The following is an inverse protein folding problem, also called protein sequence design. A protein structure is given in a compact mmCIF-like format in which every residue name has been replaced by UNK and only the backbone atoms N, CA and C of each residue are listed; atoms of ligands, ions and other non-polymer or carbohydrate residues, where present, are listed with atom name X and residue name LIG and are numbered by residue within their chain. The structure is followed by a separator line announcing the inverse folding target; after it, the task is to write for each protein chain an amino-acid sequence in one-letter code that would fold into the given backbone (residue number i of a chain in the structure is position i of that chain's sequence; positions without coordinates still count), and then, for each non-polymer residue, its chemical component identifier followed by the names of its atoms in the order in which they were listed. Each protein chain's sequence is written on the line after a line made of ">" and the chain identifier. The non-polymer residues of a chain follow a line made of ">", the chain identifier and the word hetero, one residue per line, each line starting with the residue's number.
data_IF_294732701275
#
_entry.id   IF_294732701275
#
_cell.length_a   1.000
_cell.length_b   1.000
_cell.length_c   1.000
_cell.angle_alpha   90.00
_cell.angle_beta   90.00
_cell.angle_gamma   90.00
#
_symmetry.space_group_name_H-M   'P 1'
#
loop_
_entity.id
_entity.type
_entity.pdbx_description
1 polymer ?
#
# COMPACT_ATOMS: atom_id res chain seq x y z
N UNK A 1 -0.23 7.28 -8.16
CA UNK A 1 -0.31 6.91 -6.68
C UNK A 1 -0.66 5.35 -6.76
N UNK A 2 -0.51 4.68 -5.39
CA UNK A 2 -0.85 3.34 -5.58
C UNK A 2 -1.25 3.29 -4.20
N UNK A 3 -2.89 2.62 -4.08
CA UNK A 3 -3.17 2.20 -2.77
C UNK A 3 -3.34 0.79 -2.81
N UNK A 4 -3.22 0.07 -1.11
CA UNK A 4 -2.68 -1.23 -0.96
C UNK A 4 -3.70 -1.48 0.13
N UNK A 5 -4.61 -2.43 0.25
CA UNK A 5 -4.95 -2.91 1.82
C UNK A 5 -4.29 -2.67 2.96
N UNK A 6 -4.77 -2.31 4.02
CA UNK A 6 -4.38 -2.81 5.41
C UNK A 6 -5.13 -3.57 5.90
N UNK A 7 -4.11 -4.12 7.07
CA UNK A 7 -4.48 -5.29 7.96
C UNK A 7 -6.47 -4.97 8.63
N UNK A 8 -6.41 -3.95 8.40
CA UNK A 8 -7.75 -3.35 9.51
C UNK A 8 -8.32 -3.27 8.22
N UNK A 9 -8.59 -3.96 7.16
CA UNK A 9 -9.77 -3.24 6.29
C UNK A 9 -9.79 -2.42 5.31
N UNK A 10 -8.73 -1.09 5.68
CA UNK A 10 -8.88 0.10 5.33
C UNK A 10 -7.65 0.39 3.94
N UNK A 11 -7.22 1.23 3.25
CA UNK A 11 -6.83 1.63 2.26
C UNK A 11 -5.34 2.54 2.90
N UNK A 12 -3.98 2.08 2.06
CA UNK A 12 -2.98 3.05 2.65
C UNK A 12 -2.16 3.75 1.09
N UNK A 13 -2.40 4.47 1.46
CA UNK A 13 -1.00 4.88 0.25
C UNK A 13 0.30 4.66 0.33
N UNK A 14 0.55 3.54 -0.26
CA UNK A 14 1.74 3.03 -0.16
C UNK A 14 2.78 3.77 -1.21
N UNK A 15 2.70 4.05 -2.23
CA UNK A 15 3.28 4.81 -3.17
C UNK A 15 2.91 5.62 -3.87
N UNK A 16 3.47 6.93 -3.84
CA UNK A 16 3.31 8.30 -4.63
C UNK A 16 4.45 8.84 -5.60
N UNK A 17 3.99 9.43 -7.02
CA UNK A 17 4.68 10.69 -7.62
C UNK A 17 4.10 11.83 -7.54
N UNK A 18 4.15 12.83 -7.91
CA UNK A 18 4.01 14.07 -8.09
C UNK A 18 4.84 14.62 -8.73
N UNK A 19 4.17 15.75 -9.84
CA UNK A 19 4.57 16.50 -10.72
C UNK A 19 5.30 17.61 -9.77
N UNK A 20 5.63 18.18 -10.37
CA UNK A 20 6.61 19.60 -9.87
C UNK A 20 5.39 20.73 -9.58
N UNK A 21 5.81 21.22 -8.09
CA UNK A 21 4.50 22.11 -7.82
C UNK A 21 3.65 21.68 -6.82
N UNK A 22 3.33 19.93 -6.92
CA UNK A 22 2.21 19.51 -6.41
C UNK A 22 2.99 18.93 -5.17
N UNK A 23 1.89 19.35 -3.89
CA UNK A 23 1.90 18.69 -2.72
C UNK A 23 1.72 17.28 -2.54
N UNK A 24 2.91 16.43 -2.15
CA UNK A 24 2.63 15.01 -1.86
C UNK A 24 1.21 14.59 -0.78
N UNK A 25 0.43 13.87 -0.69
CA UNK A 25 -0.75 13.82 0.19
C UNK A 25 -0.37 12.36 0.84
N UNK A 26 0.85 11.54 0.28
CA UNK A 26 0.74 10.29 0.84
C UNK A 26 0.77 9.84 2.55
N UNK A 27 1.40 11.16 3.13
CA UNK A 27 1.83 10.46 4.66
C UNK A 27 0.05 10.96 5.19
N UNK A 28 -0.85 11.87 4.41
CA UNK A 28 -1.86 12.08 4.85
C UNK A 28 -3.04 11.58 4.63
N UNK A 29 -2.78 10.47 3.55
CA UNK A 29 -3.85 9.08 2.99
C UNK A 29 -3.09 7.72 3.56
N UNK A 30 -2.84 7.90 5.15
CA UNK A 30 -2.80 6.39 5.65
C UNK A 30 -4.07 5.76 6.13
N UNK A 31 -4.32 4.62 6.51
CA UNK A 31 -5.02 4.01 7.14
C UNK A 31 -6.86 4.92 6.66
N UNK A 32 -6.93 4.88 5.70
CA UNK A 32 -8.19 5.38 5.24
C UNK A 32 -9.37 4.25 5.49
N UNK A 33 -10.73 4.74 6.35
CA UNK A 33 -11.90 4.26 6.58
C UNK A 33 -12.17 3.12 5.46
N UNK A 34 -12.70 2.15 5.08
CA UNK A 34 -12.97 1.13 4.22
C UNK A 34 -14.40 2.22 3.19
N UNK A 35 -14.87 3.23 4.49
CA UNK A 35 -15.81 3.57 4.19
C UNK A 35 -15.84 4.76 2.29
N UNK A 36 -15.01 5.53 2.47
CA UNK A 36 -14.09 6.42 1.63
C UNK A 36 -14.12 5.66 0.29
N UNK A 37 -13.27 4.86 0.11
CA UNK A 37 -13.36 3.65 -0.94
C UNK A 37 -14.11 2.67 -1.16
N UNK A 38 -15.56 2.37 -0.74
CA UNK A 38 -16.33 1.78 -1.03
C UNK A 38 -17.29 1.62 -1.90
N UNK A 39 -17.36 2.27 -2.59
CA UNK A 39 -18.37 2.69 -3.85
C UNK A 39 -17.08 2.31 -5.37
N UNK A 40 -15.80 2.68 -4.79
CA UNK A 40 -15.09 1.90 -6.13
C UNK A 40 -14.76 0.60 -5.96
N UNK A 41 -14.74 0.27 -4.98
CA UNK A 41 -14.51 -1.78 -4.50
C UNK A 41 -15.75 -2.21 -5.30
N UNK A 42 -16.79 -2.04 -4.90
CA UNK A 42 -17.96 -2.45 -5.72
C UNK A 42 -18.12 -2.17 -7.16
N UNK A 43 -17.00 -0.88 -7.47
CA UNK A 43 -16.74 -1.55 -9.20
C UNK A 43 -16.23 -2.03 -9.37
N UNK A 44 -14.95 -2.10 -8.27
CA UNK A 44 -13.72 -3.11 -9.12
C UNK A 44 -14.60 -3.99 -8.43
N UNK A 45 -15.41 -4.75 -8.35
CA UNK A 45 -15.73 -6.52 -8.10
C UNK A 45 -16.68 -6.56 -9.24
N UNK A 46 -17.39 -5.47 -9.96
CA UNK A 46 -17.52 -5.38 -11.57
C UNK A 46 -16.54 -5.81 -12.61
N UNK A 47 -15.41 -5.65 -12.37
CA UNK A 47 -14.35 -5.70 -13.67
C UNK A 47 -14.60 -4.08 -13.85
N UNK A 48 -14.93 -3.22 -13.24
CA UNK A 48 -15.00 -1.34 -13.71
C UNK A 48 -13.89 -1.04 -13.20
N UNK A 49 -13.20 -0.12 -13.97
CA UNK A 49 -12.31 1.02 -14.03
C UNK A 49 -13.16 2.05 -13.05
N UNK A 50 -12.01 3.38 -12.47
CA UNK A 50 -12.85 4.39 -12.47
C UNK A 50 -12.24 5.70 -12.78
N UNK A 51 -13.49 6.45 -13.84
CA UNK A 51 -13.19 7.42 -14.94
C UNK A 51 -13.80 8.64 -14.10
N UNK A 52 -13.76 9.79 -13.70
CA UNK A 52 -14.33 10.93 -13.66
C UNK A 52 -13.57 12.00 -14.70
N UNK A 53 -14.74 12.31 -15.80
CA UNK A 53 -14.39 13.98 -16.50
C UNK A 53 -14.07 15.29 -15.95
N UNK A 54 -15.12 14.82 -14.98
CA UNK A 54 -15.62 16.17 -13.91
C UNK A 54 -15.66 16.02 -12.05
N UNK A 55 -15.12 16.47 -11.73
CA UNK A 55 -15.45 15.56 -9.94
C UNK A 55 -16.80 15.57 -9.44
N UNK A 56 -17.89 17.04 -10.20
CA UNK A 56 -19.44 17.59 -9.60
C UNK A 56 -19.60 16.23 -10.10
N UNK A 57 -19.74 15.29 -10.77
CA UNK A 57 -19.90 13.59 -11.22
C UNK A 57 -20.47 13.11 -9.85
N UNK A 58 -19.65 13.04 -8.86
CA UNK A 58 -19.85 12.08 -7.79
C UNK A 58 -20.33 12.80 -6.30
N UNK A 59 -20.87 14.22 -6.81
CA UNK A 59 -21.11 15.33 -5.18
C UNK A 59 -22.26 14.74 -4.42
N UNK A 60 -23.49 14.27 -5.58
CA UNK A 60 -24.54 13.78 -4.49
C UNK A 60 -24.66 11.94 -4.57
N UNK A 61 -24.04 11.43 -5.77
CA UNK A 61 -23.68 10.07 -5.66
C UNK A 61 -22.81 9.27 -4.44
N UNK A 62 -21.91 10.13 -4.34
CA UNK A 62 -20.50 9.65 -3.48
C UNK A 62 -19.97 11.07 -2.90
N UNK A 63 -20.48 11.27 -1.56
CA UNK A 63 -20.13 12.92 -1.08
C UNK A 63 -18.78 12.75 -0.45
N UNK A 64 -18.91 11.86 0.52
CA UNK A 64 -17.20 11.29 0.97
C UNK A 64 -16.34 11.07 0.40
N UNK A 65 -16.50 10.40 -1.29
CA UNK A 65 -15.43 10.41 -1.86
C UNK A 65 -15.28 12.01 -2.70
N UNK A 66 -16.36 12.68 -3.18
CA UNK A 66 -16.33 14.05 -3.24
C UNK A 66 -15.42 15.16 -2.30
N UNK A 67 -15.53 14.68 -1.34
CA UNK A 67 -14.71 16.26 -0.20
C UNK A 67 -13.37 15.56 -0.42
N UNK A 68 -13.45 13.87 -0.54
CA UNK A 68 -11.74 13.70 0.22
C UNK A 68 -10.89 14.27 -0.98
N UNK A 69 -11.53 14.12 -2.62
CA UNK A 69 -10.81 14.51 -3.77
C UNK A 69 -10.89 16.19 -4.10
N UNK A 70 -12.35 16.40 -3.43
CA UNK A 70 -12.13 18.30 -3.53
C UNK A 70 -10.79 18.97 -2.51
N UNK A 71 -10.08 18.50 -1.55
CA UNK A 71 -9.81 18.57 -0.34
C UNK A 71 -8.46 18.58 -1.16
N UNK A 72 -7.82 17.50 -2.27
CA UNK A 72 -6.76 16.96 -2.72
C UNK A 72 -6.11 18.20 -3.90
N UNK A 73 -7.78 18.90 -4.40
CA UNK A 73 -7.66 19.93 -5.68
C UNK A 73 -7.86 19.34 -7.28
N UNK A 74 -8.54 17.32 -6.92
CA UNK A 74 -8.53 16.40 -7.63
C UNK A 74 -9.80 17.15 -8.53
N UNK A 75 -10.05 17.30 -10.10
CA UNK A 75 -11.16 17.78 -10.83
C UNK A 75 -11.04 16.21 -12.21
N UNK A 76 -10.58 15.82 -12.27
CA UNK A 76 -10.39 14.51 -13.13
C UNK A 76 -9.51 13.21 -12.78
N UNK A 77 -10.08 12.30 -12.69
CA UNK A 77 -9.18 11.15 -12.32
C UNK A 77 -9.42 9.78 -12.87
N UNK A 78 -8.60 9.24 -13.09
CA UNK A 78 -8.76 7.76 -13.41
C UNK A 78 -7.97 6.74 -12.98
N UNK A 79 -8.43 5.95 -12.31
CA UNK A 79 -8.15 4.74 -11.04
C UNK A 79 -8.49 3.26 -11.86
N UNK A 80 -7.80 2.65 -11.40
CA UNK A 80 -7.59 1.09 -11.95
C UNK A 80 -7.04 -0.18 -10.99
N UNK A 81 -7.99 -0.51 -11.03
CA UNK A 81 -8.25 -1.84 -9.64
C UNK A 81 -6.64 -2.97 -10.31
N UNK A 82 -5.87 -3.38 -9.30
CA UNK A 82 -5.37 -4.11 -9.42
C UNK A 82 -5.46 -5.89 -8.78
N UNK A 83 -5.52 -6.77 -9.77
CA UNK A 83 -6.48 -8.24 -9.70
C UNK A 83 -4.83 -9.19 -9.15
N UNK A 84 -4.87 -9.92 -8.00
CA UNK A 84 -4.01 -10.86 -7.91
C UNK A 84 -5.78 -11.84 -7.57
N UNK A 85 -5.17 -13.21 -8.58
CA UNK A 85 -6.27 -14.45 -8.54
C UNK A 85 -7.79 -13.90 -8.26
N UNK A 86 -7.92 -13.02 -9.17
CA UNK A 86 -9.49 -12.67 -8.95
C UNK A 86 -10.06 -11.65 -8.08
N UNK A 87 -8.70 -11.47 -6.78
CA UNK A 87 -9.35 -10.85 -6.01
C UNK A 87 -8.31 -8.98 -5.82
N UNK A 88 -8.81 -8.22 -5.57
CA UNK A 88 -8.52 -6.95 -5.71
C UNK A 88 -7.49 -6.61 -5.01
N UNK A 89 -6.52 -6.58 -5.24
CA UNK A 89 -5.51 -6.57 -4.15
C UNK A 89 -4.89 -4.79 -3.96
N UNK A 90 -5.11 -3.92 -4.79
CA UNK A 90 -4.79 -2.26 -4.92
C UNK A 90 -5.48 -1.93 -5.93
N UNK A 91 -5.21 -0.72 -5.48
CA UNK A 91 -5.50 -0.04 -6.76
C UNK A 91 -4.97 1.13 -7.09
N UNK A 92 -5.01 1.55 -8.27
CA UNK A 92 -3.83 2.64 -8.73
C UNK A 92 -4.27 3.70 -9.47
N UNK A 93 -3.73 5.09 -9.41
CA UNK A 93 -4.96 6.22 -10.71
C UNK A 93 -3.29 6.87 -10.86
N UNK A 94 -4.46 7.87 -11.72
CA UNK A 94 -3.79 9.53 -12.11
C UNK A 94 -4.21 10.61 -11.76
N UNK A 95 -3.83 11.30 -11.10
CA UNK A 95 -5.13 12.55 -10.95
C UNK A 95 -4.87 13.68 -11.59
N UNK A 96 -5.38 14.03 -12.01
CA UNK A 96 -5.91 15.82 -13.22
C UNK A 96 -5.49 15.39 -14.21
N UNK A 97 -5.36 14.00 -15.26
CA UNK A 97 -5.04 13.84 -16.80
C UNK A 97 -5.79 15.10 -17.06
N UNK A 98 -4.96 15.65 -18.32
CA UNK A 98 -6.00 16.24 -19.41
C UNK A 98 -7.35 15.42 -19.55
N UNK A 99 -8.02 16.04 -19.79
CA UNK A 99 -9.69 15.56 -19.96
C UNK A 99 -9.65 14.92 -21.17
N UNK A 100 -8.90 15.46 -22.46
CA UNK A 100 -8.80 14.52 -23.68
C UNK A 100 -7.76 13.45 -23.92
N UNK A 101 -7.18 12.65 -22.73
CA UNK A 101 -6.38 11.60 -22.69
C UNK A 101 -6.73 11.10 -21.49
N UNK A 102 -8.27 11.43 -20.95
CA UNK A 102 -8.72 10.38 -20.17
C UNK A 102 -8.73 8.77 -20.40
N UNK A 103 -9.16 8.76 -21.42
CA UNK A 103 -9.50 6.93 -22.23
C UNK A 103 -8.13 6.56 -22.34
N UNK A 104 -6.91 7.14 -23.28
CA UNK A 104 -6.12 7.15 -23.18
C UNK A 104 -5.07 6.74 -22.06
N UNK A 105 -5.36 7.59 -21.19
CA UNK A 105 -4.73 6.98 -19.60
C UNK A 105 -5.35 5.78 -18.88
N UNK A 106 -6.49 5.47 -19.10
CA UNK A 106 -6.74 4.61 -18.75
C UNK A 106 -6.87 3.08 -19.17
N UNK A 107 -6.75 2.93 -20.50
CA UNK A 107 -5.90 2.26 -21.54
C UNK A 107 -4.40 1.04 -21.11
N UNK A 108 -3.51 2.65 -21.01
CA UNK A 108 -2.20 2.62 -20.26
C UNK A 108 -2.27 1.96 -18.99
N UNK A 109 -3.00 2.54 -18.31
CA UNK A 109 -2.87 1.82 -16.78
C UNK A 109 -3.16 0.79 -16.72
N UNK A 110 -4.48 0.04 -17.33
CA UNK A 110 -4.95 -1.27 -17.04
C UNK A 110 -3.33 -2.21 -17.55
N UNK A 111 -3.30 -1.61 -18.99
CA UNK A 111 -1.47 -2.72 -19.42
C UNK A 111 -0.10 -2.35 -18.57
N UNK A 112 -0.53 -1.35 -17.94
CA UNK A 112 0.55 -1.68 -17.22
C UNK A 112 0.35 -2.00 -15.33
N UNK A 113 -1.24 -2.07 -15.63
CA UNK A 113 -1.02 -3.07 -13.71
C UNK A 113 -0.73 -4.24 -13.93
N UNK A 114 -1.03 -4.85 -15.18
CA UNK A 114 0.04 -6.12 -14.92
C UNK A 114 1.50 -6.67 -14.85
N UNK A 115 1.93 -5.73 -14.85
CA UNK A 115 3.62 -5.45 -14.13
C UNK A 115 3.49 -5.07 -12.68
N UNK A 116 2.43 -4.23 -12.16
CA UNK A 116 2.53 -3.65 -10.40
C UNK A 116 1.68 -4.60 -9.83
N UNK A 117 1.34 -5.18 -10.19
CA UNK A 117 0.53 -6.84 -9.51
C UNK A 117 1.91 -7.46 -9.40
N UNK A 118 2.89 -7.77 -10.48
CA UNK A 118 3.95 -9.09 -10.82
C UNK A 118 4.84 -8.16 -9.68
N UNK A 119 5.43 -7.04 -9.68
CA UNK A 119 6.09 -6.33 -8.63
C UNK A 119 5.56 -6.15 -6.86
N UNK A 120 4.37 -6.01 -6.77
CA UNK A 120 3.68 -5.58 -5.86
C UNK A 120 3.86 -7.79 -5.26
N UNK A 121 3.75 -8.70 -5.91
CA UNK A 121 3.77 -10.32 -5.32
C UNK A 121 5.26 -10.35 -5.06
N UNK A 122 5.78 -9.91 -5.86
CA UNK A 122 7.58 -10.40 -5.90
C UNK A 122 7.87 -9.64 -4.59
N UNK A 123 7.47 -8.29 -4.50
CA UNK A 123 7.79 -7.79 -2.61
C UNK A 123 7.32 -8.37 -1.81
N UNK A 124 6.25 -8.92 -1.77
CA UNK A 124 5.30 -9.52 -0.50
C UNK A 124 6.17 -10.78 -0.76
N UNK A 125 6.65 -12.01 -1.32
CA UNK A 125 6.98 -12.48 -1.09
C UNK A 125 8.54 -12.82 -0.73
N UNK A 126 9.56 -11.81 -0.78
CA UNK A 126 10.38 -11.28 -0.39
C UNK A 126 10.25 -11.05 1.13
N UNK A 127 9.63 -10.42 1.54
CA UNK A 127 9.28 -9.93 2.65
C UNK A 127 9.04 -11.41 3.46
N UNK A 128 8.01 -11.88 2.98
CA UNK A 128 7.58 -13.40 4.01
C UNK A 128 8.96 -14.46 3.74
N UNK A 129 10.13 -14.31 3.05
CA UNK A 129 11.56 -15.01 3.04
C UNK A 129 11.95 -14.58 3.65
N UNK A 130 12.15 -13.22 4.17
CA UNK A 130 12.71 -12.31 5.41
C UNK A 130 12.21 -12.23 6.32
N UNK A 131 10.90 -12.32 6.97
CA UNK A 131 10.28 -12.96 8.01
C UNK A 131 10.42 -14.17 8.34
N UNK A 132 9.93 -15.09 7.54
CA UNK A 132 10.95 -16.72 7.77
C UNK A 132 12.18 -17.13 8.20
N UNK A 133 13.48 -15.83 7.78
CA UNK A 133 14.55 -15.94 7.50
C UNK A 133 15.44 -15.55 9.04
N UNK A 134 14.59 -14.32 9.41
CA UNK A 134 15.25 -13.85 10.93
C UNK A 134 14.14 -13.64 11.79
N UNK A 135 12.94 -14.06 11.64
CA UNK A 135 11.81 -14.42 13.05
C UNK A 135 12.26 -15.83 13.38
N UNK A 136 11.78 -15.54 14.79
CA UNK A 136 11.41 -16.56 15.45
C UNK A 136 10.31 -17.44 15.24
N UNK A 137 9.42 -18.23 15.26
CA UNK A 137 8.24 -18.88 14.31
C UNK A 137 7.29 -18.43 15.69
N UNK A 138 8.09 -18.86 16.65
CA UNK A 138 7.20 -18.74 17.98
C UNK A 138 6.94 -17.12 18.64
N UNK A 139 7.71 -16.48 18.75
CA UNK A 139 7.77 -15.40 19.73
C UNK A 139 7.90 -13.99 18.03
N UNK A 140 7.93 -14.12 17.59
CA UNK A 140 7.85 -13.33 16.56
C UNK A 140 9.70 -12.05 16.61
N UNK A 141 10.24 -12.22 17.27
CA UNK A 141 11.15 -12.10 18.03
C UNK A 141 11.79 -12.16 16.68
N UNK A 142 13.47 -11.19 16.12
CA UNK A 142 14.69 -11.74 15.53
C UNK A 142 15.16 -12.75 16.23
N UNK A 143 15.54 -13.87 15.10
CA UNK A 143 16.16 -15.05 15.62
C UNK A 143 17.87 -15.46 15.42
N UNK A 144 18.71 -16.91 16.04
CA UNK A 144 19.90 -16.08 15.54
C UNK A 144 20.62 -15.45 14.33
N UNK A 145 19.89 -15.54 13.35
CA UNK A 145 20.63 -15.35 11.86
C UNK A 145 20.31 -13.64 11.80
N UNK A 146 19.19 -13.50 12.31
CA UNK A 146 18.79 -11.39 12.60
C UNK A 146 20.06 -11.00 13.45
N UNK A 147 20.18 -11.97 14.80
CA UNK A 147 21.12 -11.25 15.79
C UNK A 147 22.39 -11.26 15.10
N UNK A 148 23.29 -12.10 14.37
CA UNK A 148 23.92 -12.34 14.01
C UNK A 148 24.29 -11.24 12.57
N UNK A 149 23.24 -10.86 11.97
CA UNK A 149 23.31 -9.94 10.91
C UNK A 149 23.62 -8.37 11.50
N UNK A 150 22.26 -8.48 12.42
CA UNK A 150 22.73 -6.93 13.42
C UNK A 150 24.24 -6.98 13.56
N UNK A 151 24.92 -7.58 14.43
CA UNK A 151 25.90 -7.54 14.75
C UNK A 151 26.71 -7.34 13.88
N UNK A 152 27.13 -8.04 12.62
CA UNK A 152 27.59 -7.78 11.65
C UNK A 152 27.76 -6.27 10.41
N UNK A 153 26.87 -5.38 11.04
CA UNK A 153 26.23 -3.79 10.72
C UNK A 153 26.61 -3.01 11.97
N UNK A 154 27.28 -3.29 12.72
CA UNK A 154 27.36 -2.58 14.06
C UNK A 154 28.35 -1.43 13.90
N UNK A 155 28.25 -0.41 13.93
CA UNK A 155 29.06 0.90 13.92
C UNK A 155 29.94 0.61 15.22
N UNK A 156 31.36 -0.18 14.98
CA UNK A 156 32.25 -0.19 16.37
C UNK A 156 32.67 1.32 16.94
N UNK A 157 32.42 1.92 16.11
CA UNK A 157 32.74 3.83 16.59
C UNK A 157 31.64 4.10 17.37
N UNK A 158 30.60 3.32 17.76
CA UNK A 158 28.90 4.20 18.54
C UNK A 158 29.81 2.91 19.64
N UNK A 159 29.20 3.70 20.96
CA UNK A 159 28.91 2.93 22.23
C UNK A 159 27.73 2.08 22.22
N UNK A 160 27.81 1.18 22.47
CA UNK A 160 26.95 -0.05 22.68
C UNK A 160 26.24 -0.47 23.86
N UNK A 161 25.28 -0.79 24.40
CA UNK A 161 24.96 -1.94 25.84
C UNK A 161 24.10 -3.26 25.14
N UNK A 162 24.64 -3.95 25.55
CA UNK A 162 23.95 -5.76 25.56
C UNK A 162 23.52 -5.66 26.98
N UNK A 163 22.19 -6.16 26.92
CA UNK A 163 21.55 -7.11 27.78
C UNK A 163 21.42 -8.58 27.31
N UNK A 164 21.89 -9.83 28.18
CA UNK A 164 21.51 -11.05 27.83
C UNK A 164 20.62 -11.48 29.00
N UNK A 165 19.72 -11.85 28.74
CA UNK A 165 18.31 -12.65 29.85
C UNK A 165 18.35 -14.60 29.11
N UNK A 166 18.83 -15.32 30.56
CA UNK A 166 18.17 -16.42 30.38
C UNK A 166 17.20 -16.76 31.19
N UNK A 167 16.54 -18.14 31.19
CA UNK A 167 14.79 -18.61 31.92
C UNK A 167 15.55 -20.10 32.35
N UNK A 168 16.41 -19.30 33.93
CA UNK A 168 16.35 -20.72 34.94
C UNK A 168 15.11 -21.56 34.78
N UNK A 169 15.74 -22.93 34.94
CA UNK A 169 14.67 -24.04 35.32
C UNK A 169 13.72 -24.57 34.19
N UNK A 170 14.10 -24.53 32.85
CA UNK A 170 13.24 -24.76 31.76
C UNK A 170 13.31 -26.28 31.56
N UNK A 171 14.22 -26.75 32.35
CA UNK A 171 14.78 -28.20 31.98
C UNK A 171 13.68 -29.03 33.13
N UNK A 172 13.09 -28.32 34.03
CA UNK A 172 12.06 -28.77 34.92
C UNK A 172 10.62 -28.60 34.93
N UNK A 173 10.52 -28.10 33.05
CA UNK A 173 9.11 -27.72 32.80
C UNK A 173 8.61 -28.11 31.52
N UNK A 174 9.75 -29.35 30.94
CA UNK A 174 9.31 -30.11 29.87
C UNK A 174 9.21 -31.43 30.49
#
# INVERSE_FOLDING_TARGET
>A
YIFEKNEKGGDNNTYEWVAEGVKPEKDNLQNLPPEICANWYRRFQKGKHIVFHDLEEIRESDPLQYENLKRQDIHTLVVVPLYDDGKVIAFYGVDNPPPLSLKYTSNMLQIMGHFLVSCIRRRNLMRELEDMSYKDALTGFGNRFAMNRYISQIDHKKSMGVVYCDITGLKHVN
#
